data_IF_386407411444
#
_entry.id   IF_386407411444
#
_cell.length_a   1.000
_cell.length_b   1.000
_cell.length_c   1.000
_cell.angle_alpha   90.00
_cell.angle_beta   90.00
_cell.angle_gamma   90.00
#
_symmetry.space_group_name_H-M   'P 1'
#
loop_
_entity.id
_entity.type
_entity.pdbx_description
1 polymer ?
#
# COMPACT_ATOMS: atom_id res chain seq x y z
N UNK A 1 -17.81 31.15 26.42
CA UNK A 1 -17.09 30.18 26.71
C UNK A 1 -16.11 30.04 25.32
N UNK A 2 -14.93 30.09 26.11
CA UNK A 2 -13.79 30.07 25.30
C UNK A 2 -12.77 29.07 25.24
N UNK A 3 -13.15 27.98 23.85
CA UNK A 3 -11.97 27.05 23.43
C UNK A 3 -11.06 27.50 23.89
N UNK A 4 -10.41 26.41 24.58
CA UNK A 4 -8.78 26.74 24.81
C UNK A 4 -8.31 26.10 23.59
N UNK A 5 -7.68 26.27 22.66
CA UNK A 5 -6.95 25.47 21.59
C UNK A 5 -5.53 25.09 22.33
N UNK A 6 -5.43 24.05 22.72
CA UNK A 6 -4.23 23.62 23.73
C UNK A 6 -3.30 23.46 21.80
N UNK A 7 -2.34 24.69 21.86
CA UNK A 7 -1.11 24.40 20.91
C UNK A 7 -0.17 22.98 21.76
N UNK A 8 0.53 22.71 20.92
CA UNK A 8 0.85 21.23 20.74
C UNK A 8 2.65 22.02 20.81
N UNK A 9 2.89 21.28 22.18
CA UNK A 9 4.43 21.58 22.27
C UNK A 9 5.23 21.42 21.08
N UNK A 10 6.14 22.30 20.99
CA UNK A 10 7.32 22.21 19.44
C UNK A 10 8.74 21.73 20.38
N UNK A 11 8.54 20.20 20.20
CA UNK A 11 9.59 19.42 20.64
C UNK A 11 9.91 18.10 21.34
N UNK A 12 8.87 17.24 20.87
CA UNK A 12 8.60 16.06 21.39
C UNK A 12 9.11 14.76 20.24
N UNK A 13 9.85 14.27 20.55
CA UNK A 13 10.11 13.19 19.12
C UNK A 13 8.94 12.51 18.61
N UNK A 14 8.66 12.18 17.54
CA UNK A 14 7.18 11.68 16.97
C UNK A 14 7.25 9.62 18.04
N UNK A 15 6.90 9.19 18.48
CA UNK A 15 6.17 8.13 18.14
C UNK A 15 5.90 7.15 17.69
N UNK A 16 6.43 6.11 17.40
CA UNK A 16 5.84 5.64 16.10
C UNK A 16 5.55 4.14 16.33
N UNK A 17 4.72 3.64 15.72
CA UNK A 17 3.99 2.28 15.94
C UNK A 17 3.90 1.82 14.63
N UNK A 18 4.65 0.28 14.39
CA UNK A 18 4.88 -0.59 13.02
C UNK A 18 3.71 -1.33 14.04
N UNK A 19 3.14 -1.78 12.53
CA UNK A 19 2.12 -2.99 12.04
C UNK A 19 2.11 -3.91 11.02
N UNK A 20 2.06 -4.48 10.48
CA UNK A 20 2.42 -5.46 9.48
C UNK A 20 1.58 -6.82 9.86
N UNK A 21 1.56 -7.19 8.36
CA UNK A 21 0.75 -9.07 8.23
C UNK A 21 2.07 -9.99 8.21
N UNK A 22 2.94 -9.04 8.16
CA UNK A 22 4.45 -10.15 8.28
C UNK A 22 5.81 -9.86 9.02
N UNK A 23 5.88 -10.59 9.94
CA UNK A 23 7.51 -10.40 10.50
C UNK A 23 8.44 -9.88 10.66
N UNK A 24 8.57 -10.42 9.18
CA UNK A 24 9.88 -9.46 8.51
C UNK A 24 9.93 -8.59 7.61
N UNK A 25 8.62 -7.87 7.48
CA UNK A 25 8.44 -7.11 6.61
C UNK A 25 8.43 -5.85 7.91
N UNK A 26 8.10 -6.18 8.93
CA UNK A 26 8.21 -5.24 10.30
C UNK A 26 9.39 -4.92 10.92
N UNK A 27 9.92 -6.15 11.17
CA UNK A 27 11.03 -5.65 11.45
C UNK A 27 12.38 -4.96 10.76
N UNK A 28 12.18 -5.48 9.34
CA UNK A 28 12.75 -4.36 8.35
C UNK A 28 12.61 -2.99 8.18
N UNK A 29 11.28 -2.60 8.36
CA UNK A 29 10.77 -0.56 8.80
C UNK A 29 11.10 -0.54 9.99
N UNK A 30 11.16 -1.22 11.16
CA UNK A 30 11.69 -1.37 12.64
C UNK A 30 13.43 -0.70 12.81
N UNK A 31 14.25 -1.31 12.04
CA UNK A 31 15.28 -1.11 11.90
C UNK A 31 15.13 0.25 11.07
N UNK A 32 14.63 0.57 10.12
CA UNK A 32 15.28 1.93 9.34
C UNK A 32 14.72 2.65 9.76
N UNK A 33 14.02 2.97 10.71
CA UNK A 33 13.55 3.96 11.88
C UNK A 33 14.38 4.11 12.50
N UNK A 34 15.12 2.80 13.22
CA UNK A 34 15.70 3.42 13.99
C UNK A 34 17.29 3.90 13.89
N UNK A 35 17.78 3.24 12.88
CA UNK A 35 18.74 3.75 11.93
C UNK A 35 18.38 5.55 11.81
N UNK A 36 17.04 5.97 11.51
CA UNK A 36 16.80 6.86 11.72
C UNK A 36 16.58 8.18 12.56
N UNK A 37 16.80 7.23 13.65
CA UNK A 37 16.70 8.12 15.46
C UNK A 37 14.92 7.90 15.69
N UNK A 38 14.66 7.69 15.26
CA UNK A 38 12.58 6.63 15.57
C UNK A 38 12.98 5.77 16.22
N UNK A 39 12.50 5.62 17.40
CA UNK A 39 12.19 4.19 18.00
C UNK A 39 10.88 3.69 18.11
N UNK A 40 10.77 2.37 17.62
CA UNK A 40 9.32 2.19 17.47
C UNK A 40 8.76 1.93 19.04
N UNK A 41 7.25 2.48 19.36
CA UNK A 41 6.55 1.79 20.50
C UNK A 41 5.97 0.80 20.27
N UNK A 42 6.32 -0.28 21.23
CA UNK A 42 5.47 -1.61 21.60
C UNK A 42 4.41 -1.46 22.06
N UNK A 43 4.09 -0.50 22.19
CA UNK A 43 2.39 -0.13 23.75
C UNK A 43 1.74 1.01 23.13
N UNK A 44 0.48 0.88 23.26
CA UNK A 44 -0.30 1.92 22.70
C UNK A 44 -0.37 3.09 24.06
N UNK A 45 -0.42 4.42 23.84
CA UNK A 45 -0.29 5.55 24.94
C UNK A 45 -1.29 6.44 24.25
N UNK A 46 -2.95 6.01 25.35
CA UNK A 46 -3.73 7.05 24.69
C UNK A 46 -3.78 8.55 24.83
N UNK A 47 -2.77 9.05 25.46
CA UNK A 47 -2.41 10.41 25.73
C UNK A 47 -1.60 10.58 24.30
N UNK A 48 -0.37 10.10 23.81
CA UNK A 48 0.28 10.17 22.67
C UNK A 48 -0.17 10.18 21.29
N UNK A 49 0.14 11.33 20.77
CA UNK A 49 -0.52 11.44 19.36
C UNK A 49 1.27 10.67 18.60
N UNK A 50 0.59 9.70 18.71
CA UNK A 50 1.38 8.28 17.82
C UNK A 50 1.16 8.24 16.44
N UNK A 51 2.51 8.27 15.63
CA UNK A 51 2.19 8.10 14.09
C UNK A 51 2.33 6.10 13.74
N UNK A 52 1.25 5.86 13.55
CA UNK A 52 1.07 4.37 12.91
C UNK A 52 1.70 3.93 11.32
N UNK A 53 2.43 3.73 11.30
CA UNK A 53 3.37 2.74 10.25
C UNK A 53 2.25 1.70 9.78
N UNK A 54 2.16 1.44 8.71
CA UNK A 54 1.44 -0.13 8.15
C UNK A 54 1.92 0.16 6.98
N UNK A 55 2.64 -1.45 7.51
CA UNK A 55 3.05 -1.94 6.15
C UNK A 55 2.89 -3.39 5.76
N UNK A 56 3.02 -3.98 4.32
CA UNK A 56 2.31 -4.76 3.49
C UNK A 56 2.72 -5.33 2.10
N UNK A 57 2.64 -6.05 1.33
CA UNK A 57 2.67 -6.72 -0.13
C UNK A 57 1.63 -4.80 -0.46
N UNK A 58 0.70 -5.07 -0.27
CA UNK A 58 0.24 -3.97 -0.94
C UNK A 58 -0.50 -2.67 0.11
N UNK A 59 -0.75 -1.80 -0.61
CA UNK A 59 -1.31 -0.72 0.76
C UNK A 59 -2.83 -0.98 1.05
N UNK A 60 -3.66 -1.76 0.34
CA UNK A 60 -4.89 -2.53 1.24
C UNK A 60 -4.53 -3.46 2.36
N UNK A 61 -3.84 -4.44 2.13
CA UNK A 61 -3.00 -5.34 2.79
C UNK A 61 -1.91 -4.65 4.12
N UNK A 62 -1.92 -3.62 3.65
CA UNK A 62 -1.03 -2.57 5.01
C UNK A 62 -1.71 -1.92 5.73
N UNK A 63 -3.15 -1.41 5.12
CA UNK A 63 -4.34 -1.12 5.81
C UNK A 63 -5.16 -1.60 6.63
N UNK A 64 -5.24 -3.15 6.34
CA UNK A 64 -5.89 -4.33 6.83
C UNK A 64 -5.38 -4.86 8.11
N UNK A 65 -3.51 -4.83 7.93
CA UNK A 65 -3.18 -5.32 9.10
C UNK A 65 -3.16 -4.03 10.51
N UNK A 66 -3.30 -2.77 10.32
CA UNK A 66 -3.54 -1.86 11.01
C UNK A 66 -4.87 -1.94 11.18
N UNK A 67 -5.98 -2.30 11.08
CA UNK A 67 -7.64 -2.17 10.79
C UNK A 67 -7.79 -2.06 12.30
N UNK A 68 -7.23 -3.13 13.62
CA UNK A 68 -7.87 -3.04 14.71
C UNK A 68 -7.03 -1.80 15.76
N UNK A 69 -5.67 -1.31 15.45
CA UNK A 69 -4.90 -0.54 16.48
C UNK A 69 -5.26 1.03 15.44
N UNK A 70 -6.23 0.97 14.57
CA UNK A 70 -6.50 2.44 13.96
C UNK A 70 -7.79 3.13 15.07
N UNK A 71 -7.77 4.33 15.49
CA UNK A 71 -8.14 5.11 16.60
C UNK A 71 -9.89 4.99 15.97
N UNK A 72 -10.99 5.17 16.60
CA UNK A 72 -12.00 4.79 16.05
C UNK A 72 -12.91 6.50 15.95
N UNK A 73 -11.77 7.55 16.40
CA UNK A 73 -12.23 8.78 15.87
C UNK A 73 -10.57 9.77 16.48
N UNK A 74 -10.55 11.37 15.78
CA UNK A 74 -9.98 12.06 15.35
C UNK A 74 -8.58 11.81 14.70
N UNK A 75 -7.86 12.67 14.49
CA UNK A 75 -7.37 13.29 13.34
C UNK A 75 -5.92 11.99 13.26
N UNK A 76 -6.13 11.75 12.59
CA UNK A 76 -5.12 9.67 12.52
C UNK A 76 -4.07 10.33 11.66
N UNK A 77 -3.06 9.81 11.94
CA UNK A 77 -1.22 10.03 11.77
C UNK A 77 -1.04 8.67 10.88
N UNK A 78 -1.49 8.07 10.36
CA UNK A 78 -0.96 7.19 9.32
C UNK A 78 0.12 7.20 8.16
N UNK A 79 0.88 6.44 8.01
CA UNK A 79 1.66 6.33 7.11
C UNK A 79 1.78 4.77 6.54
N UNK A 80 1.54 4.98 5.22
CA UNK A 80 1.67 3.40 4.63
C UNK A 80 2.66 3.06 3.92
N UNK A 81 3.35 2.22 4.22
CA UNK A 81 4.76 1.34 3.21
C UNK A 81 3.75 0.25 2.61
N UNK A 82 4.16 -0.18 1.24
CA UNK A 82 3.69 -1.01 0.53
C UNK A 82 4.70 -1.46 -0.64
N UNK A 83 4.74 -2.78 -0.81
CA UNK A 83 5.75 -2.86 -1.97
C UNK A 83 5.28 -2.76 -3.22
N UNK A 84 3.41 -2.65 -3.08
CA UNK A 84 3.12 -2.18 -4.57
C UNK A 84 2.05 -1.11 -4.32
N UNK A 85 1.93 -0.32 -5.30
CA UNK A 85 0.96 0.68 -5.18
C UNK A 85 -0.12 0.32 -5.87
N UNK A 86 -1.28 0.77 -6.05
CA UNK A 86 -2.67 0.72 -7.04
C UNK A 86 -3.23 1.74 -6.62
N UNK A 87 -3.89 2.12 -7.88
CA UNK A 87 -5.05 3.84 -7.85
C UNK A 87 -6.23 3.17 -6.46
N UNK A 88 -6.44 2.44 -6.55
CA UNK A 88 -7.57 1.58 -5.72
C UNK A 88 -6.92 1.69 -3.69
N UNK A 89 -5.85 0.67 -4.19
CA UNK A 89 -5.12 1.00 -2.71
C UNK A 89 -4.70 2.34 -2.13
N UNK A 90 -4.08 3.51 -3.06
CA UNK A 90 -3.81 4.44 -2.63
C UNK A 90 -4.79 5.60 -2.12
N UNK A 91 -5.74 5.20 -2.80
CA UNK A 91 -7.02 6.45 -2.55
C UNK A 91 -7.69 5.22 -1.35
N UNK A 92 -7.71 4.37 -0.58
CA UNK A 92 -8.20 3.58 0.34
C UNK A 92 -7.62 3.89 1.39
N UNK A 93 -5.96 3.99 1.05
CA UNK A 93 -5.04 4.53 2.14
C UNK A 93 -5.57 6.02 2.75
N UNK A 94 -5.23 6.67 1.77
CA UNK A 94 -6.02 8.52 1.88
C UNK A 94 -7.64 8.84 2.49
N UNK A 95 -8.94 7.90 2.05
CA UNK A 95 -9.71 7.54 3.07
C UNK A 95 -9.94 7.38 4.61
N UNK A 96 -8.53 6.25 4.51
CA UNK A 96 -8.20 5.65 5.98
C UNK A 96 -7.46 6.56 6.64
N UNK A 97 -6.73 7.68 6.15
CA UNK A 97 -6.61 8.64 6.91
C UNK A 97 -5.13 8.77 7.15
N UNK A 98 -4.47 8.19 5.70
CA UNK A 98 -2.90 8.26 5.62
C UNK A 98 -2.59 9.94 5.53
N UNK A 99 -1.64 10.01 5.96
CA UNK A 99 -1.07 11.17 5.50
C UNK A 99 -0.26 10.92 4.84
N UNK A 100 0.78 9.74 4.41
CA UNK A 100 1.97 9.45 3.63
C UNK A 100 1.91 7.86 3.01
N UNK A 101 1.66 8.02 1.71
CA UNK A 101 2.44 6.11 1.26
C UNK A 101 3.30 6.42 0.47
N UNK A 102 3.89 5.36 0.87
CA UNK A 102 5.48 4.96 0.03
C UNK A 102 5.74 3.80 -0.42
N UNK A 103 6.69 3.27 -1.64
CA UNK A 103 7.03 2.20 -1.80
C UNK A 103 7.73 1.64 -1.54
N UNK A 104 7.93 0.62 -0.45
CA UNK A 104 9.07 -0.35 0.13
C UNK A 104 10.25 -0.09 -0.64
N UNK A 105 10.40 -0.36 -1.81
CA UNK A 105 11.80 0.27 -2.61
C UNK A 105 12.15 1.60 -2.27
N UNK A 106 11.64 2.31 -2.04
CA UNK A 106 12.10 3.72 -2.21
C UNK A 106 11.46 4.28 -0.44
N UNK A 107 11.33 3.39 0.63
CA UNK A 107 11.45 3.71 1.91
C UNK A 107 12.69 3.69 2.66
N UNK A 108 13.74 4.43 2.39
CA UNK A 108 15.07 4.63 2.71
C UNK A 108 14.87 5.24 4.36
N UNK A 109 15.50 5.30 5.37
CA UNK A 109 15.51 5.51 6.35
C UNK A 109 15.01 7.18 6.88
N UNK A 110 15.71 8.02 5.44
CA UNK A 110 15.68 9.65 5.60
C UNK A 110 14.02 9.37 4.89
N UNK A 111 14.08 8.94 4.29
CA UNK A 111 12.14 9.05 3.87
C UNK A 111 10.94 8.53 4.55
N UNK A 112 11.35 7.62 5.22
CA UNK A 112 10.29 7.33 6.07
C UNK A 112 10.70 8.29 7.51
N UNK A 113 11.36 8.95 7.46
CA UNK A 113 11.69 9.66 9.25
C UNK A 113 10.73 10.75 8.24
N UNK A 114 11.11 11.24 7.19
CA UNK A 114 10.58 12.52 6.54
C UNK A 114 9.08 12.30 6.50
N UNK A 115 8.93 11.33 6.42
CA UNK A 115 6.94 10.74 6.07
C UNK A 115 6.68 11.05 7.42
N UNK A 116 7.16 10.48 8.70
CA UNK A 116 6.51 10.43 10.13
C UNK A 116 6.75 11.68 10.43
N UNK A 117 7.60 12.69 10.30
CA UNK A 117 7.62 13.50 10.99
C UNK A 117 6.42 14.70 10.15
N UNK A 118 6.52 14.68 8.92
CA UNK A 118 5.27 15.23 8.08
C UNK A 118 3.65 14.83 8.55
N UNK A 119 3.65 13.24 8.45
CA UNK A 119 2.50 12.73 9.68
C UNK A 119 1.88 13.00 11.26
N UNK A 120 3.37 13.47 12.06
CA UNK A 120 3.21 13.87 13.23
C UNK A 120 2.68 15.07 13.49
N UNK A 121 2.82 15.65 12.03
CA UNK A 121 2.50 17.41 11.73
C UNK A 121 1.16 17.86 11.48
N UNK A 122 0.84 16.55 11.47
CA UNK A 122 -0.85 16.23 10.52
C UNK A 122 -0.52 16.71 8.55
N UNK A 123 0.58 17.10 7.93
CA UNK A 123 1.07 17.38 6.81
C UNK A 123 0.90 16.18 5.86
N UNK A 124 -0.12 16.06 5.23
CA UNK A 124 -0.12 14.71 3.87
C UNK A 124 1.62 14.72 2.82
N UNK A 125 1.62 13.75 2.67
CA UNK A 125 3.20 13.40 2.00
C UNK A 125 3.07 12.51 1.12
N UNK A 126 2.66 12.81 -0.50
CA UNK A 126 2.68 11.24 -1.53
C UNK A 126 3.86 11.51 -2.00
N UNK A 127 4.23 9.91 -2.39
CA UNK A 127 5.40 9.86 -3.13
C UNK A 127 4.98 10.32 -4.59
N UNK A 128 5.92 10.38 -5.52
CA UNK A 128 5.69 10.45 -6.79
C UNK A 128 4.81 9.50 -7.45
N UNK A 129 5.42 7.98 -6.87
CA UNK A 129 4.52 7.08 -7.52
C UNK A 129 3.15 6.91 -7.25
N UNK A 130 2.82 7.52 -6.03
CA UNK A 130 1.89 7.53 -5.19
C UNK A 130 0.77 8.46 -5.97
N UNK A 131 1.25 9.41 -6.45
CA UNK A 131 0.66 10.71 -6.89
C UNK A 131 0.31 10.00 -8.70
N UNK A 132 1.16 9.65 -9.26
CA UNK A 132 1.09 9.37 -10.39
C UNK A 132 -0.08 7.92 -10.48
N UNK A 133 0.19 7.30 -9.49
CA UNK A 133 -0.90 5.99 -9.61
C UNK A 133 -2.42 7.15 -9.30
N UNK A 134 -2.37 7.96 -8.75
CA UNK A 134 -3.94 8.40 -8.30
C UNK A 134 -4.47 9.31 -9.74
N UNK A 135 -3.27 9.83 -9.92
CA UNK A 135 -3.77 10.32 -11.97
C UNK A 135 -3.76 10.08 -13.04
N UNK A 136 -3.09 8.59 -13.38
CA UNK A 136 -2.91 7.83 -14.11
C UNK A 136 -4.03 6.49 -14.39
N UNK A 137 -4.20 6.47 -12.94
CA UNK A 137 -5.57 5.07 -13.22
C UNK A 137 -4.53 3.89 -13.35
N UNK A 138 -3.39 3.24 -12.93
CA UNK A 138 -2.62 2.86 -13.72
C UNK A 138 -1.52 2.81 -14.57
N UNK A 139 -0.30 2.61 -13.84
CA UNK A 139 1.23 3.14 -14.91
C UNK A 139 1.27 2.80 -16.05
N UNK A 140 0.16 2.08 -16.68
CA UNK A 140 0.54 1.74 -18.10
C UNK A 140 0.54 3.00 -19.04
N UNK A 141 1.96 3.01 -19.65
CA UNK A 141 2.45 3.71 -20.68
C UNK A 141 1.20 3.50 -21.55
N UNK A 142 0.39 4.31 -22.33
CA UNK A 142 -0.50 4.11 -23.58
C UNK A 142 0.38 3.89 -24.71
N UNK A 143 0.24 2.93 -25.13
CA UNK A 143 0.46 2.58 -26.54
C UNK A 143 -0.17 3.58 -27.30
N UNK A 144 0.25 4.29 -28.42
CA UNK A 144 -0.39 5.16 -28.90
C UNK A 144 -1.48 4.36 -29.95
N UNK A 145 -2.87 4.82 -29.40
CA UNK A 145 -3.88 3.88 -30.51
C UNK A 145 -4.99 3.36 -30.29
N UNK A 146 -4.97 3.54 -28.29
CA UNK A 146 -6.53 2.65 -27.76
C UNK A 146 -7.51 3.92 -27.32
N UNK A 147 -8.77 3.61 -27.82
CA UNK A 147 -9.99 4.64 -27.27
C UNK A 147 -10.07 4.57 -25.88
N UNK A 148 -10.69 5.18 -24.93
CA UNK A 148 -10.76 5.27 -23.57
C UNK A 148 -12.37 4.55 -24.07
N UNK A 149 -12.62 3.19 -23.12
CA UNK A 149 -13.56 2.61 -23.18
C UNK A 149 -14.04 1.55 -22.60
N UNK A 150 -12.59 0.65 -22.67
CA UNK A 150 -12.88 -0.89 -22.35
C UNK A 150 -11.77 -1.26 -21.63
N UNK A 151 -12.16 -1.66 -20.57
CA UNK A 151 -10.76 -1.79 -19.40
C UNK A 151 -10.48 -3.35 -19.86
N UNK A 152 -9.43 -3.36 -21.50
CA UNK A 152 -8.84 -4.94 -22.03
C UNK A 152 -8.17 -4.46 -20.89
N UNK A 153 -7.64 -6.51 -20.50
CA UNK A 153 -6.36 -6.70 -19.86
C UNK A 153 -4.95 -6.35 -20.29
N UNK A 154 -4.05 -6.43 -19.59
CA UNK A 154 -2.91 -6.03 -20.73
C UNK A 154 -2.29 -7.91 -20.95
N UNK A 155 -0.99 -7.76 -22.00
CA UNK A 155 -0.65 -8.96 -22.53
C UNK A 155 -0.02 -9.64 -21.15
N UNK A 156 0.17 -9.08 -20.42
CA UNK A 156 1.02 -9.44 -19.14
C UNK A 156 -0.06 -10.27 -18.13
N UNK A 157 -1.17 -9.51 -17.69
CA UNK A 157 -2.27 -10.06 -17.35
C UNK A 157 -2.97 -11.12 -17.60
N UNK A 158 -3.24 -11.23 -19.00
CA UNK A 158 -3.65 -12.58 -19.86
C UNK A 158 -2.46 -13.49 -19.49
N UNK A 159 -1.75 -13.04 -19.57
CA UNK A 159 -0.35 -14.25 -19.43
C UNK A 159 -0.30 -14.85 -18.46
N UNK A 160 -0.72 -14.47 -17.19
CA UNK A 160 -0.58 -14.49 -15.89
C UNK A 160 -2.20 -15.19 -15.19
N UNK A 161 -3.20 -15.14 -15.93
CA UNK A 161 -4.53 -15.31 -16.56
C UNK A 161 -4.60 -16.52 -16.81
N UNK A 162 -3.92 -16.78 -18.06
CA UNK A 162 -4.04 -18.07 -18.96
C UNK A 162 -3.35 -19.08 -17.68
N UNK A 163 -2.08 -18.88 -17.14
CA UNK A 163 -1.59 -19.73 -16.32
C UNK A 163 -2.00 -19.62 -14.76
N UNK A 164 -2.58 -18.77 -14.65
CA UNK A 164 -3.59 -19.47 -13.12
C UNK A 164 -4.74 -20.21 -13.50
N UNK A 165 -5.55 -20.15 -15.07
CA UNK A 165 -6.43 -21.14 -15.58
C UNK A 165 -5.87 -22.85 -15.71
N UNK A 166 -4.30 -22.47 -15.64
CA UNK A 166 -3.84 -23.91 -16.10
C UNK A 166 -3.60 -24.52 -14.49
N UNK A 167 -4.00 -23.26 -13.90
CA UNK A 167 -3.81 -24.42 -11.91
C UNK A 167 -2.10 -23.31 -11.44
N UNK A 168 -1.51 -23.37 -12.24
CA UNK A 168 -0.01 -22.81 -11.92
C UNK A 168 -0.11 -21.93 -10.44
N UNK A 169 0.78 -22.40 -9.88
CA UNK A 169 0.57 -21.58 -8.17
C UNK A 169 1.98 -20.63 -8.70
N UNK A 170 2.13 -18.95 -7.93
CA UNK A 170 2.98 -17.99 -8.10
C UNK A 170 3.93 -18.13 -7.92
N UNK A 171 4.74 -19.09 -7.80
CA UNK A 171 6.54 -19.27 -8.33
C UNK A 171 6.68 -20.10 -9.65
N UNK A 172 5.59 -21.04 -10.10
CA UNK A 172 5.61 -21.81 -11.05
C UNK A 172 5.35 -20.64 -12.00
N UNK A 173 4.04 -19.85 -11.81
CA UNK A 173 4.06 -18.41 -12.95
C UNK A 173 5.58 -17.38 -13.01
N UNK A 174 5.93 -17.37 -11.53
CA UNK A 174 7.02 -16.56 -11.87
C UNK A 174 8.50 -17.01 -12.69
N UNK A 175 8.47 -18.21 -12.52
CA UNK A 175 9.38 -19.07 -13.58
C UNK A 175 9.47 -18.94 -14.93
N UNK A 176 7.96 -18.89 -15.08
CA UNK A 176 7.67 -19.34 -16.34
C UNK A 176 7.47 -17.81 -16.87
N UNK A 177 7.57 -16.71 -16.67
CA UNK A 177 7.50 -15.64 -17.30
C UNK A 177 8.56 -14.76 -16.79
N UNK A 178 9.65 -15.45 -16.46
CA UNK A 178 11.22 -14.74 -15.84
C UNK A 178 10.70 -13.74 -15.21
N UNK A 179 10.03 -13.54 -13.96
CA UNK A 179 10.04 -12.82 -13.04
C UNK A 179 9.97 -13.16 -11.53
N UNK A 180 10.30 -12.12 -10.59
CA UNK A 180 9.91 -12.26 -9.15
C UNK A 180 8.68 -12.80 -8.87
N UNK A 181 8.01 -13.83 -7.71
CA UNK A 181 7.33 -13.96 -7.30
C UNK A 181 6.29 -13.24 -6.69
N UNK A 182 7.19 -11.99 -6.58
CA UNK A 182 6.41 -10.87 -6.02
C UNK A 182 5.25 -9.75 -7.19
N UNK A 183 6.55 -9.87 -8.01
CA UNK A 183 5.85 -9.10 -9.23
C UNK A 183 4.79 -10.42 -10.08
N UNK A 184 4.40 -11.65 -9.30
CA UNK A 184 3.00 -12.25 -9.70
C UNK A 184 1.98 -11.80 -9.11
N UNK A 185 2.38 -11.85 -8.02
CA UNK A 185 1.34 -11.52 -7.10
C UNK A 185 1.02 -10.22 -6.89
N UNK A 186 1.55 -8.89 -7.55
CA UNK A 186 0.92 -7.55 -7.60
C UNK A 186 0.47 -7.96 -9.20
N UNK A 187 0.55 -8.49 -9.75
CA UNK A 187 0.32 -8.60 -11.39
C UNK A 187 -1.83 -9.00 -10.97
N UNK A 188 -1.68 -10.25 -9.81
CA UNK A 188 -2.76 -10.90 -9.67
C UNK A 188 -3.53 -10.08 -9.30
N UNK A 189 -2.95 -9.39 -7.94
CA UNK A 189 -3.96 -8.57 -7.61
C UNK A 189 -4.61 -7.63 -8.01
N UNK A 190 -3.75 -6.70 -8.90
CA UNK A 190 -4.23 -5.58 -10.55
C UNK A 190 -5.60 -6.26 -11.29
N UNK A 191 -5.11 -7.78 -11.44
CA UNK A 191 -6.39 -8.22 -12.30
C UNK A 191 -7.24 -8.31 -11.23
N UNK A 192 -7.67 -9.28 -10.38
CA UNK A 192 -8.54 -9.44 -9.39
C UNK A 192 -9.66 -7.75 -9.36
N UNK A 193 -8.46 -6.66 -8.95
CA UNK A 193 -9.48 -5.47 -9.10
C UNK A 193 -9.95 -4.99 -10.25
N UNK A 194 -9.11 -5.11 -11.08
CA UNK A 194 -9.65 -4.62 -12.61
C UNK A 194 -10.95 -5.89 -12.98
N UNK A 195 -10.80 -6.74 -12.84
CA UNK A 195 -11.68 -7.62 -13.04
C UNK A 195 -13.26 -7.58 -11.96
N UNK A 196 -12.88 -7.06 -10.92
CA UNK A 196 -13.88 -6.69 -9.64
C UNK A 196 -14.49 -8.03 -8.79
N UNK A 197 -12.96 -9.40 -9.06
CA UNK A 197 -13.81 -10.37 -8.10
C UNK A 197 -12.73 -11.01 -6.76
N UNK A 198 -13.03 -11.31 -6.22
CA UNK A 198 -12.41 -11.22 -5.22
C UNK A 198 -11.71 -12.42 -5.02
N UNK A 199 -11.79 -12.97 -5.36
CA UNK A 199 -10.81 -14.79 -5.54
C UNK A 199 -9.88 -15.18 -6.20
N UNK A 200 -8.50 -15.77 -6.43
CA UNK A 200 -8.19 -16.63 -8.05
C UNK A 200 -8.82 -17.17 -8.97
N UNK A 201 -10.11 -18.03 -8.19
CA UNK A 201 -10.89 -19.39 -8.36
C UNK A 201 -12.26 -18.11 -9.23
N UNK A 202 -12.68 -17.09 -8.52
CA UNK A 202 -13.62 -16.83 -9.28
C UNK A 202 -12.98 -15.46 -10.47
N UNK A 203 -11.96 -15.19 -10.32
CA UNK A 203 -10.99 -14.69 -11.87
C UNK A 203 -11.22 -15.15 -12.95
N UNK A 204 -10.64 -16.56 -12.70
CA UNK A 204 -10.82 -17.71 -13.45
C UNK A 204 -11.93 -17.90 -14.25
N UNK A 205 -12.92 -18.00 -13.10
CA UNK A 205 -14.33 -18.28 -13.46
C UNK A 205 -14.76 -17.25 -14.20
N UNK A 206 -14.66 -16.03 -14.05
CA UNK A 206 -15.26 -14.62 -14.86
C UNK A 206 -14.54 -14.56 -15.75
N UNK A 207 -12.99 -14.83 -16.75
CA UNK A 207 -11.80 -15.09 -17.43
C UNK A 207 -12.84 -16.14 -18.29
N UNK A 208 -13.09 -16.68 -18.29
CA UNK A 208 -13.56 -18.22 -19.10
C UNK A 208 -15.15 -17.57 -19.30
N UNK A 209 -15.98 -17.37 -18.67
CA UNK A 209 -17.51 -17.20 -18.77
C UNK A 209 -17.58 -15.68 -20.04
N UNK A 210 -16.50 -14.81 -19.63
CA UNK A 210 -16.37 -13.37 -20.50
C UNK A 210 -15.59 -13.68 -22.16
N UNK A 211 -14.70 -14.97 -21.93
CA UNK A 211 -14.19 -15.16 -23.31
C UNK A 211 -13.14 -14.39 -23.18
N UNK A 212 -12.42 -14.24 -21.91
CA UNK A 212 -11.05 -13.40 -22.01
C UNK A 212 -10.09 -14.46 -22.46
N UNK A 213 -9.93 -15.75 -21.99
CA UNK A 213 -9.26 -16.59 -21.66
C UNK A 213 -10.20 -18.02 -22.52
#
# INVERSE_FOLDING_TARGET
>A
MSATMTAARPGAAPRVRVRASDAAARAAVEEKLTVAGLRPAQAPDPSARDVLVAVGDTADGAIEACRAALPGGGERRLVVVADALSRHGVSRALRAGARAVLLSAEATPARLAAAVHSAHRGEGRLSHLALTCLLNGSSERPAPGRRPGTSALTARQLDVLRLMADGYGNEAIAQTLRCSKHTVKNVIYELMAQLQVHNRAHAVAHAVRTGLI
#
